data_IF_875626326253
#
_entry.id   IF_875626326253
#
_cell.length_a   1.000
_cell.length_b   1.000
_cell.length_c   1.000
_cell.angle_alpha   90.00
_cell.angle_beta   90.00
_cell.angle_gamma   90.00
#
_symmetry.space_group_name_H-M   'P 1'
#
loop_
_entity.id
_entity.type
_entity.pdbx_description
1 polymer ?
#
# COMPACT_ATOMS: atom_id res chain seq x y z
N UNK A 1 -9.54 0.11 -4.31
CA UNK A 1 -9.16 0.54 -5.49
C UNK A 1 -7.86 -0.44 -5.70
N UNK A 2 -6.72 0.29 -4.71
CA UNK A 2 -5.14 -0.08 -4.72
C UNK A 2 -4.99 -1.45 -4.95
N UNK A 3 -5.19 -1.93 -4.42
CA UNK A 3 -5.17 -3.81 -4.18
C UNK A 3 -5.06 -4.27 -5.52
N UNK A 4 -6.51 -4.39 -6.19
CA UNK A 4 -6.36 -4.34 -7.22
C UNK A 4 -5.56 -4.30 -8.48
N UNK A 5 -5.37 -2.81 -8.67
CA UNK A 5 -4.73 -1.81 -8.76
C UNK A 5 -3.10 -2.67 -9.32
N UNK A 6 -2.31 -2.36 -7.68
CA UNK A 6 -0.87 -2.94 -7.72
C UNK A 6 -1.17 -4.30 -7.63
N UNK A 7 -1.95 -5.42 -8.59
CA UNK A 7 -1.97 -6.51 -8.54
C UNK A 7 -1.57 -6.76 -9.90
N UNK A 8 -2.29 -6.17 -11.05
CA UNK A 8 -2.06 -5.70 -12.54
C UNK A 8 -1.63 -5.19 -12.69
N UNK A 9 -0.43 -3.87 -12.33
CA UNK A 9 0.38 -2.85 -12.93
C UNK A 9 1.54 -3.48 -13.66
N UNK A 10 2.03 -3.88 -13.13
CA UNK A 10 3.49 -4.58 -13.91
C UNK A 10 2.62 -5.33 -15.50
N UNK A 11 1.76 -6.38 -15.31
CA UNK A 11 1.40 -6.42 -16.55
C UNK A 11 0.79 -5.54 -17.73
N UNK A 12 0.08 -4.75 -16.57
CA UNK A 12 -0.97 -3.49 -17.64
C UNK A 12 0.23 -2.60 -18.38
N UNK A 13 1.36 -2.79 -18.16
CA UNK A 13 2.32 -1.55 -18.84
C UNK A 13 2.40 -0.35 -18.28
N UNK A 14 1.49 0.08 -17.02
CA UNK A 14 1.34 1.65 -16.77
C UNK A 14 2.70 2.08 -16.07
N UNK A 15 2.59 3.68 -16.75
CA UNK A 15 3.74 4.36 -16.32
C UNK A 15 3.81 4.67 -14.55
N UNK A 16 2.90 4.27 -14.06
CA UNK A 16 2.97 4.51 -12.31
C UNK A 16 1.70 4.14 -11.88
N UNK A 17 1.29 4.10 -10.35
CA UNK A 17 0.10 3.71 -9.75
C UNK A 17 0.12 4.36 -8.06
N UNK A 18 -0.64 5.30 -8.33
CA UNK A 18 -1.20 5.44 -6.94
C UNK A 18 -2.52 5.26 -6.11
N UNK A 19 -2.06 4.66 -4.73
CA UNK A 19 -2.62 4.03 -4.01
C UNK A 19 -3.21 5.00 -3.06
N UNK A 20 -4.73 4.94 -3.08
CA UNK A 20 -4.96 6.17 -1.66
C UNK A 20 -5.59 5.21 -0.63
N UNK A 21 -5.02 5.13 0.60
CA UNK A 21 -5.59 4.44 1.84
C UNK A 21 -5.46 2.71 0.99
N UNK A 22 -4.42 2.17 1.36
CA UNK A 22 -3.90 0.98 0.82
C UNK A 22 -3.87 -0.48 1.99
N UNK A 23 -4.73 -1.01 1.81
CA UNK A 23 -5.20 -2.02 2.73
C UNK A 23 -4.20 -3.18 3.04
N UNK A 24 -3.44 -2.57 4.00
CA UNK A 24 -2.22 -4.12 4.02
C UNK A 24 -2.61 -5.11 4.66
N UNK A 25 -3.47 -5.22 5.46
CA UNK A 25 -4.21 -6.48 5.60
C UNK A 25 -5.77 -6.06 5.89
N UNK A 26 -6.68 -7.23 6.02
CA UNK A 26 -7.80 -7.24 5.97
C UNK A 26 -8.28 -6.45 7.64
N UNK A 27 -10.04 -5.96 7.99
CA UNK A 27 -10.30 -5.10 8.85
C UNK A 27 -9.90 -6.87 10.10
N UNK A 28 -10.05 -6.18 11.08
CA UNK A 28 -9.76 -7.40 12.03
C UNK A 28 -8.87 -8.73 11.73
N UNK A 29 -7.92 -9.04 10.85
CA UNK A 29 -6.86 -10.06 11.00
C UNK A 29 -5.78 -9.40 10.65
N UNK A 30 -4.88 -8.64 10.64
CA UNK A 30 -3.25 -8.11 11.06
C UNK A 30 -2.03 -8.65 10.78
N UNK A 31 -2.34 -9.90 11.09
CA UNK A 31 -1.83 -11.00 10.16
C UNK A 31 -1.65 -11.57 9.16
N UNK A 32 -2.90 -11.58 8.12
CA UNK A 32 -3.29 -11.74 6.66
C UNK A 32 -2.49 -10.80 5.68
N UNK A 33 -1.31 -10.49 6.04
CA UNK A 33 -0.52 -9.68 5.02
C UNK A 33 -1.37 -9.48 3.32
N UNK A 34 -1.26 -8.18 2.81
CA UNK A 34 -1.92 -8.16 1.28
C UNK A 34 -0.57 -7.20 0.57
N UNK A 35 0.80 -7.76 1.16
CA UNK A 35 2.08 -7.11 0.69
C UNK A 35 2.85 -8.32 0.02
N UNK A 36 2.59 -9.54 0.16
CA UNK A 36 3.44 -10.10 -1.27
C UNK A 36 4.12 -10.06 -2.26
N UNK A 37 3.10 -9.56 -3.25
CA UNK A 37 3.22 -8.86 -4.42
C UNK A 37 3.99 -7.94 -4.48
N UNK A 38 3.58 -7.15 -3.68
CA UNK A 38 4.48 -5.66 -3.34
C UNK A 38 5.68 -5.39 -3.48
N UNK A 39 6.77 -6.94 -3.06
CA UNK A 39 7.63 -6.55 -2.85
C UNK A 39 8.60 -6.57 -4.09
N UNK A 40 7.84 -7.25 -5.18
CA UNK A 40 8.07 -7.67 -6.61
C UNK A 40 8.25 -6.41 -7.61
N UNK A 41 7.06 -5.79 -6.95
CA UNK A 41 5.84 -4.72 -8.57
C UNK A 41 7.13 -3.67 -8.87
N UNK A 42 7.36 -3.64 -10.24
CA UNK A 42 8.19 -2.95 -10.68
C UNK A 42 8.10 -1.42 -11.26
N UNK A 43 6.59 -1.84 -11.51
CA UNK A 43 5.69 0.09 -11.82
C UNK A 43 5.93 0.59 -10.62
N UNK A 44 6.51 2.27 -10.94
CA UNK A 44 6.81 2.94 -9.73
C UNK A 44 5.19 3.49 -9.03
N UNK A 45 5.32 3.24 -7.94
CA UNK A 45 4.09 3.22 -7.14
C UNK A 45 4.04 4.26 -5.84
N UNK A 46 3.40 5.16 -5.58
CA UNK A 46 2.71 6.11 -4.59
C UNK A 46 1.85 5.71 -3.63
N UNK A 47 1.95 5.26 -2.49
CA UNK A 47 0.89 4.66 -1.67
C UNK A 47 1.09 5.79 -0.80
N UNK A 48 -0.33 6.50 -0.63
CA UNK A 48 -0.67 7.80 0.23
C UNK A 48 -1.91 7.24 1.28
N UNK A 49 -1.13 7.77 2.86
CA UNK A 49 -1.54 6.40 3.72
C UNK A 49 -2.23 7.45 4.85
N UNK A 50 -2.89 7.52 5.57
CA UNK A 50 -3.53 7.92 6.41
C UNK A 50 -2.42 7.44 7.85
N UNK A 51 -1.81 8.22 9.13
CA UNK A 51 -1.05 7.84 10.20
C UNK A 51 -1.97 6.97 10.88
N UNK A 52 -3.42 7.04 11.02
CA UNK A 52 -4.28 6.80 11.89
C UNK A 52 -5.11 5.39 11.24
N UNK A 53 -4.55 5.35 9.48
CA UNK A 53 -5.37 4.30 9.06
C UNK A 53 -5.40 2.71 9.77
N UNK A 54 -6.56 2.01 9.81
CA UNK A 54 -6.50 0.73 10.92
C UNK A 54 -6.15 -0.19 9.71
N UNK A 55 -5.86 -0.23 8.80
CA UNK A 55 -5.14 -0.75 8.02
C UNK A 55 -3.88 -1.11 7.35
N UNK A 56 -3.16 -0.26 7.82
CA UNK A 56 -1.48 0.38 8.19
C UNK A 56 -1.60 1.31 8.44
N UNK A 57 -0.47 1.22 9.62
CA UNK A 57 -0.37 2.02 9.90
C UNK A 57 1.24 2.36 10.22
N UNK A 58 1.63 3.26 10.31
CA UNK A 58 3.41 3.90 10.15
C UNK A 58 4.32 2.66 10.76
N UNK A 59 3.83 2.13 12.17
CA UNK A 59 4.64 1.54 12.45
C UNK A 59 4.62 0.06 12.25
N UNK A 60 3.86 -0.85 11.54
CA UNK A 60 3.39 -2.25 10.69
C UNK A 60 3.62 -1.87 9.47
N UNK A 61 3.89 -0.85 9.11
CA UNK A 61 4.35 -0.76 7.18
C UNK A 61 5.55 -0.68 7.36
N UNK A 62 6.51 -0.23 8.25
CA UNK A 62 7.72 0.08 8.51
C UNK A 62 8.26 -1.71 8.45
N UNK A 63 7.81 -2.59 9.10
CA UNK A 63 8.10 -4.07 8.75
C UNK A 63 8.28 -4.30 7.52
N UNK A 64 7.15 -4.42 6.73
CA UNK A 64 6.83 -4.79 5.39
C UNK A 64 8.39 -5.13 4.39
N UNK A 65 8.12 -5.73 3.74
CA UNK A 65 8.99 -5.77 2.73
C UNK A 65 8.02 -5.23 1.68
N UNK A 66 8.69 -3.99 0.93
CA UNK A 66 8.14 -3.21 0.31
C UNK A 66 9.07 -2.96 -1.08
N UNK A 67 8.71 -3.31 -2.31
CA UNK A 67 9.64 -3.02 -3.93
C UNK A 67 10.47 -1.56 -3.70
N UNK A 68 11.67 -1.52 -4.10
CA UNK A 68 12.69 0.12 -4.08
C UNK A 68 11.60 0.89 -5.06
N UNK A 69 10.47 0.42 -5.88
CA UNK A 69 10.46 1.41 -6.55
C UNK A 69 8.27 1.49 -5.95
N UNK A 70 8.34 1.41 -4.72
CA UNK A 70 7.22 1.99 -3.76
C UNK A 70 7.68 3.32 -2.83
N UNK A 71 6.71 4.21 -2.89
CA UNK A 71 7.23 5.07 -1.98
C UNK A 71 5.85 5.13 -1.49
N UNK A 72 6.32 5.80 -0.06
CA UNK A 72 4.76 5.71 0.91
C UNK A 72 4.80 6.84 1.31
N UNK A 73 3.67 7.95 1.21
CA UNK A 73 3.76 9.14 1.82
C UNK A 73 2.78 9.30 3.10
N UNK A 74 3.02 9.51 4.21
CA UNK A 74 1.75 9.45 5.25
C UNK A 74 1.47 10.93 4.88
N UNK A 75 0.06 10.87 5.49
CA UNK A 75 -1.01 12.25 5.80
C UNK A 75 -0.99 11.92 7.25
N UNK A 76 -0.61 13.32 8.10
CA UNK A 76 -0.94 13.72 9.30
C UNK A 76 -2.24 13.37 9.62
N UNK A 77 -2.71 12.94 10.33
CA UNK A 77 -4.39 13.23 10.97
C UNK A 77 -4.97 12.27 10.38
N UNK A 78 -4.38 11.83 9.14
CA UNK A 78 -5.53 11.32 7.97
C UNK A 78 -6.07 9.83 8.50
N UNK A 79 -6.81 9.29 8.56
CA UNK A 79 -7.88 7.93 8.51
C UNK A 79 -7.75 7.35 7.30
N UNK A 80 -8.74 5.98 7.30
CA UNK A 80 -9.13 5.38 6.05
C UNK A 80 -9.87 6.05 4.91
N UNK A 81 -10.76 6.70 5.51
CA UNK A 81 -11.80 7.55 5.01
C UNK A 81 -12.13 8.75 4.40
N UNK A 82 -10.62 9.36 5.00
CA UNK A 82 -9.79 10.70 4.59
C UNK A 82 -9.76 11.78 5.81
#
# INVERSE_FOLDING_TARGET
GGRMASLVADECGVAGLVCLGYPFHPPAKPEKLRTEHLAGLSTPTLIVQGDRDRFGSPDEVAGYLLSEAIRVHWMPDGDHDL
#
